data_IF_680600633284
#
_entry.id   IF_680600633284
#
_cell.length_a   1.000
_cell.length_b   1.000
_cell.length_c   1.000
_cell.angle_alpha   90.00
_cell.angle_beta   90.00
_cell.angle_gamma   90.00
#
_symmetry.space_group_name_H-M   'P 1'
#
loop_
_entity.id
_entity.type
_entity.pdbx_description
1 polymer ?
#
# COMPACT_ATOMS: atom_id res chain seq x y z
N UNK A 1 13.48 -31.83 74.85
CA UNK A 1 13.78 -30.26 75.30
C UNK A 1 13.51 -29.22 73.74
N UNK A 2 12.92 -28.66 74.20
CA UNK A 2 12.64 -27.58 73.08
C UNK A 2 14.02 -26.92 72.50
N UNK A 3 13.47 -26.52 71.80
CA UNK A 3 14.89 -25.52 70.60
C UNK A 3 14.68 -25.10 68.86
N UNK A 4 13.77 -23.74 68.77
CA UNK A 4 13.71 -23.24 67.56
C UNK A 4 15.42 -22.57 67.05
N UNK A 5 15.43 -22.32 65.91
CA UNK A 5 16.34 -21.39 65.29
C UNK A 5 15.62 -21.41 63.84
N UNK A 6 15.47 -20.46 63.24
CA UNK A 6 15.05 -19.97 61.94
C UNK A 6 16.30 -19.14 61.57
N UNK A 7 16.06 -19.48 60.15
CA UNK A 7 16.86 -19.06 59.19
C UNK A 7 17.14 -19.12 57.49
N UNK A 8 16.10 -18.44 56.97
CA UNK A 8 16.53 -16.96 56.09
C UNK A 8 17.06 -17.15 55.55
N UNK A 9 17.00 -17.36 53.56
CA UNK A 9 17.95 -16.84 52.52
C UNK A 9 17.66 -17.37 51.26
N UNK A 10 17.55 -16.64 50.11
CA UNK A 10 17.69 -16.55 48.86
C UNK A 10 16.38 -17.54 48.03
N UNK A 11 15.04 -16.65 47.89
CA UNK A 11 14.43 -16.85 46.84
C UNK A 11 15.54 -15.64 45.52
N UNK A 12 15.28 -16.95 44.77
CA UNK A 12 16.11 -16.04 43.29
C UNK A 12 14.97 -15.65 42.44
N UNK A 13 14.95 -14.29 42.49
CA UNK A 13 13.59 -13.99 41.60
C UNK A 13 14.22 -14.25 40.74
N UNK A 14 14.09 -14.96 39.57
CA UNK A 14 14.50 -15.08 38.19
C UNK A 14 14.04 -13.70 37.45
N UNK A 15 14.33 -13.22 37.66
CA UNK A 15 13.79 -11.64 36.89
C UNK A 15 13.99 -12.47 34.87
N UNK A 16 13.26 -13.01 34.75
CA UNK A 16 12.77 -13.56 33.09
C UNK A 16 12.71 -12.04 32.30
N UNK A 17 13.57 -11.85 31.43
CA UNK A 17 13.59 -10.73 30.87
C UNK A 17 13.00 -11.13 29.97
N UNK A 18 11.62 -11.39 29.17
CA UNK A 18 10.67 -11.18 28.03
C UNK A 18 11.11 -10.62 27.30
N UNK A 19 11.73 -10.38 26.20
CA UNK A 19 12.58 -9.63 25.28
C UNK A 19 10.70 -8.90 24.64
N UNK A 20 10.88 -7.49 24.52
CA UNK A 20 9.40 -6.73 24.09
C UNK A 20 9.06 -7.31 22.63
N UNK A 21 8.00 -7.55 22.99
CA UNK A 21 7.52 -8.36 21.74
C UNK A 21 6.74 -7.24 20.86
N UNK A 22 7.61 -7.68 19.82
CA UNK A 22 7.66 -6.57 18.88
C UNK A 22 6.18 -6.62 18.75
N UNK A 23 5.48 -5.57 18.74
CA UNK A 23 3.78 -5.81 18.48
C UNK A 23 3.23 -6.15 17.10
N UNK A 24 3.06 -7.46 16.84
CA UNK A 24 2.66 -7.95 15.96
C UNK A 24 1.57 -7.11 15.27
N UNK A 25 2.45 -6.56 14.02
CA UNK A 25 1.05 -5.61 13.14
C UNK A 25 0.27 -6.94 12.88
N UNK A 26 -0.90 -6.62 13.28
CA UNK A 26 -2.30 -7.49 12.80
C UNK A 26 -2.23 -7.27 11.41
N UNK A 27 -2.25 -8.11 11.09
CA UNK A 27 -3.08 -8.21 9.49
C UNK A 27 -4.26 -7.32 8.84
N UNK A 28 -3.97 -6.40 7.60
CA UNK A 28 -5.14 -5.73 7.98
C UNK A 28 -4.72 -4.21 8.62
N UNK A 29 -3.39 -3.96 9.17
CA UNK A 29 -3.19 -2.92 10.06
C UNK A 29 -2.80 -1.39 9.02
N UNK A 30 -2.98 -0.29 10.01
CA UNK A 30 -3.11 1.15 8.22
C UNK A 30 -1.77 0.51 7.51
N UNK A 31 -0.67 0.96 7.80
CA UNK A 31 0.11 0.21 6.46
C UNK A 31 -0.14 -0.21 5.61
N UNK A 32 -0.34 -1.88 5.84
CA UNK A 32 -1.08 -2.77 5.00
C UNK A 32 -2.20 -2.32 4.03
N UNK A 33 -3.16 -1.64 4.37
CA UNK A 33 -4.79 -1.47 4.22
C UNK A 33 -3.83 0.03 2.78
N UNK A 34 -3.31 0.65 3.65
CA UNK A 34 -2.87 1.81 2.68
C UNK A 34 -1.88 1.13 1.26
N UNK A 35 -1.19 0.60 1.99
CA UNK A 35 0.07 0.04 0.66
C UNK A 35 -1.36 -0.42 -0.50
N UNK A 36 -1.98 -1.60 0.26
CA UNK A 36 -2.77 -2.19 -0.86
C UNK A 36 -3.38 -1.11 -1.87
N UNK A 37 -3.73 -0.24 -1.40
CA UNK A 37 -4.86 0.95 -1.92
C UNK A 37 -4.01 1.38 -2.83
N UNK A 38 -3.05 2.03 -2.26
CA UNK A 38 -2.19 2.59 -3.33
C UNK A 38 -1.23 1.90 -4.39
N UNK A 39 -1.23 1.09 -4.03
CA UNK A 39 -0.80 -0.18 -4.77
C UNK A 39 -1.30 -0.88 -6.15
N UNK A 40 -2.53 -0.64 -5.27
CA UNK A 40 -4.12 -0.90 -6.72
C UNK A 40 -3.79 0.28 -8.04
N UNK A 41 -3.46 2.01 -7.07
CA UNK A 41 -3.52 2.69 -8.29
C UNK A 41 -2.63 2.79 -9.00
N UNK A 42 -1.18 1.75 -8.55
CA UNK A 42 0.20 2.18 -9.08
C UNK A 42 0.04 0.98 -10.59
N UNK A 43 -0.54 -0.30 -9.90
CA UNK A 43 -1.12 -0.99 -10.87
C UNK A 43 -1.48 -0.89 -12.36
N UNK A 44 -2.83 0.19 -12.20
CA UNK A 44 -3.55 0.73 -12.76
C UNK A 44 -3.29 1.50 -13.98
N UNK A 45 -1.63 2.31 -13.19
CA UNK A 45 -1.09 3.24 -14.41
C UNK A 45 0.20 2.58 -15.12
N UNK A 46 0.35 1.83 -14.76
CA UNK A 46 1.10 0.38 -15.16
C UNK A 46 0.44 -0.38 -16.16
N UNK A 47 -0.62 -0.71 -15.67
CA UNK A 47 -1.76 -1.34 -16.93
C UNK A 47 -2.13 -0.28 -18.42
N UNK A 48 -2.11 0.87 -17.57
CA UNK A 48 -2.36 1.74 -18.81
C UNK A 48 -0.64 2.15 -19.68
N UNK A 49 0.19 1.90 -19.10
CA UNK A 49 1.47 2.44 -19.44
C UNK A 49 1.45 1.16 -20.48
N UNK A 50 1.55 -0.26 -19.81
CA UNK A 50 1.58 -1.26 -20.83
C UNK A 50 0.50 -1.18 -22.21
N UNK A 51 -0.51 -0.91 -21.83
CA UNK A 51 -1.32 -0.81 -23.30
C UNK A 51 -1.21 0.37 -23.68
N UNK A 52 -0.89 1.23 -23.56
CA UNK A 52 -0.23 2.41 -24.48
C UNK A 52 1.13 1.70 -25.30
N UNK A 53 1.60 0.94 -25.01
CA UNK A 53 2.71 0.15 -25.56
C UNK A 53 2.27 -0.61 -26.36
N UNK A 54 1.70 -1.74 -26.04
CA UNK A 54 1.25 -2.56 -26.63
C UNK A 54 0.25 -2.47 -28.21
N UNK A 55 -0.71 -1.33 -27.52
CA UNK A 55 -1.97 -0.79 -28.91
C UNK A 55 -1.57 0.60 -28.96
N UNK A 56 -0.22 1.30 -29.42
CA UNK A 56 -0.11 2.91 -29.91
C UNK A 56 -1.40 3.49 -30.19
N UNK A 57 -1.95 3.08 -30.96
CA UNK A 57 -3.14 3.46 -31.82
C UNK A 57 -4.48 3.78 -30.47
N UNK A 58 -4.49 3.31 -29.59
CA UNK A 58 -5.05 3.56 -28.47
C UNK A 58 -4.96 4.28 -27.33
N UNK A 59 -3.68 4.77 -27.43
CA UNK A 59 -2.84 5.64 -26.51
C UNK A 59 -3.74 6.77 -25.87
N UNK A 60 -4.37 7.69 -27.36
CA UNK A 60 -4.91 8.51 -26.87
C UNK A 60 -6.39 8.65 -25.68
N UNK A 61 -7.08 7.68 -26.21
CA UNK A 61 -8.32 6.83 -25.99
C UNK A 61 -7.93 6.49 -24.09
N UNK A 62 -6.96 5.63 -24.19
CA UNK A 62 -6.40 5.42 -23.10
C UNK A 62 -6.62 6.09 -22.04
N UNK A 63 -5.70 6.90 -22.34
CA UNK A 63 -5.15 8.61 -21.77
C UNK A 63 -6.54 9.67 -21.32
N UNK A 64 -7.43 9.23 -22.41
CA UNK A 64 -8.62 10.27 -22.02
C UNK A 64 -9.64 9.38 -20.91
N UNK A 65 -9.34 7.98 -20.95
CA UNK A 65 -10.35 7.55 -20.17
C UNK A 65 -9.97 7.32 -18.95
N UNK A 66 -8.82 7.09 -18.51
CA UNK A 66 -7.66 7.29 -17.45
C UNK A 66 -8.06 8.71 -16.60
N UNK A 67 -7.62 9.98 -17.52
CA UNK A 67 -7.74 10.83 -17.26
C UNK A 67 -9.58 11.23 -16.84
N UNK A 68 -10.36 10.77 -16.97
CA UNK A 68 -11.18 10.76 -16.62
C UNK A 68 -12.09 9.77 -15.29
N UNK A 69 -11.31 8.69 -15.29
CA UNK A 69 -11.23 7.80 -14.36
C UNK A 69 -10.26 8.32 -13.04
N UNK A 70 -9.54 8.96 -13.02
CA UNK A 70 -8.26 10.10 -11.91
C UNK A 70 -9.36 11.23 -11.60
N UNK A 71 -10.13 11.45 -12.49
CA UNK A 71 -11.10 12.91 -11.93
C UNK A 71 -12.18 12.33 -11.03
N UNK A 72 -12.74 11.11 -11.21
CA UNK A 72 -13.67 10.47 -10.39
C UNK A 72 -13.01 10.38 -9.20
N UNK A 73 -12.03 9.85 -9.36
CA UNK A 73 -11.42 9.52 -7.83
C UNK A 73 -10.30 11.13 -7.03
N UNK A 74 -10.37 11.78 -7.53
CA UNK A 74 -9.54 12.96 -7.17
C UNK A 74 -8.90 13.33 -5.76
N UNK A 75 -10.24 12.94 -4.74
CA UNK A 75 -10.25 13.42 -3.35
C UNK A 75 -9.52 12.26 -2.69
N UNK A 76 -10.19 11.01 -3.46
CA UNK A 76 -9.56 9.80 -2.69
C UNK A 76 -7.55 9.70 -3.10
N UNK A 77 -7.31 9.86 -4.33
CA UNK A 77 -5.83 9.63 -4.29
C UNK A 77 -5.36 10.81 -3.81
N UNK A 78 -5.69 12.27 -3.72
CA UNK A 78 -5.03 12.81 -2.54
C UNK A 78 -5.37 12.70 -1.45
N UNK A 79 -6.10 12.07 -0.57
CA UNK A 79 -6.27 11.43 0.46
C UNK A 79 -5.41 10.36 0.37
N UNK A 80 -5.09 9.31 -0.03
CA UNK A 80 -3.89 8.41 -0.05
C UNK A 80 -2.35 8.91 -0.12
N UNK A 81 -2.03 9.87 -0.94
CA UNK A 81 -1.03 10.78 -0.90
C UNK A 81 -1.06 11.03 0.29
N UNK A 82 -1.77 11.94 1.03
CA UNK A 82 -1.11 12.65 2.05
C UNK A 82 -1.08 11.41 3.28
N UNK A 83 -1.77 10.28 3.16
CA UNK A 83 -1.66 9.05 4.45
C UNK A 83 -0.29 8.91 4.44
N UNK A 84 0.51 8.44 2.51
CA UNK A 84 1.48 8.03 2.78
C UNK A 84 2.46 8.65 3.12
N UNK A 85 2.64 9.96 2.84
CA UNK A 85 3.48 10.80 2.68
C UNK A 85 3.57 10.79 4.94
N UNK A 86 2.66 11.11 5.37
CA UNK A 86 2.44 11.18 6.99
C UNK A 86 3.13 9.49 7.31
N UNK A 87 2.52 9.00 7.07
CA UNK A 87 3.16 7.39 7.11
C UNK A 87 5.10 7.22 7.25
N UNK A 88 4.93 7.99 5.94
CA UNK A 88 6.80 7.99 5.57
C UNK A 88 6.95 8.61 6.87
N UNK A 89 6.50 10.04 6.64
CA UNK A 89 6.76 10.91 7.90
C UNK A 89 6.92 10.58 9.67
N UNK A 90 6.05 10.09 9.69
CA UNK A 90 6.05 8.97 11.23
C UNK A 90 6.88 8.22 10.95
N UNK A 91 7.72 7.58 10.23
CA UNK A 91 8.51 6.45 10.17
C UNK A 91 9.48 7.22 10.10
N UNK A 92 9.93 8.76 10.00
CA UNK A 92 11.29 8.45 9.97
C UNK A 92 12.05 9.60 11.16
N UNK A 93 13.08 9.91 11.54
CA UNK A 93 13.53 9.86 12.83
C UNK A 93 14.04 11.58 12.60
N UNK A 94 14.46 12.10 11.43
CA UNK A 94 14.89 13.66 11.12
C UNK A 94 14.25 13.62 9.48
N UNK A 95 14.65 14.72 9.27
CA UNK A 95 14.70 15.62 7.67
C UNK A 95 15.34 14.24 7.22
N UNK A 96 16.72 13.82 6.80
CA UNK A 96 17.40 12.98 6.22
C UNK A 96 17.23 11.51 5.96
N UNK A 97 16.78 11.58 7.23
CA UNK A 97 15.65 9.86 7.47
C UNK A 97 14.51 9.83 6.78
N UNK A 98 14.18 10.85 6.91
CA UNK A 98 12.72 11.06 5.61
C UNK A 98 12.88 11.60 4.63
N UNK A 99 13.93 12.15 3.86
CA UNK A 99 14.38 11.99 2.68
C UNK A 99 14.71 10.39 1.74
N UNK A 100 15.46 9.62 2.60
CA UNK A 100 15.98 8.31 2.23
C UNK A 100 14.66 7.51 2.48
N UNK A 101 14.02 7.66 2.97
CA UNK A 101 12.75 6.96 2.95
C UNK A 101 11.75 7.03 2.18
N UNK A 102 11.16 8.47 2.10
CA UNK A 102 10.64 9.27 0.30
C UNK A 102 10.82 8.42 -1.02
N UNK A 103 12.62 7.96 -0.94
CA UNK A 103 13.39 7.32 -2.42
C UNK A 103 13.14 5.87 -1.96
N UNK A 104 13.13 5.36 -1.16
CA UNK A 104 12.92 3.72 -1.01
C UNK A 104 11.12 3.51 -1.01
N UNK A 105 10.31 4.66 -1.14
CA UNK A 105 9.62 4.29 -1.63
C UNK A 105 8.53 4.24 -2.60
N UNK A 106 9.16 5.57 -3.28
CA UNK A 106 9.19 6.03 -4.67
C UNK A 106 10.06 4.65 -5.67
N UNK A 107 11.48 4.22 -4.85
CA UNK A 107 11.75 2.96 -5.66
C UNK A 107 11.02 2.04 -5.71
N UNK A 108 10.02 1.45 -4.84
CA UNK A 108 9.76 0.25 -4.69
C UNK A 108 8.06 0.24 -5.46
N UNK A 109 7.58 1.75 -5.72
CA UNK A 109 6.27 2.01 -6.16
C UNK A 109 7.05 1.96 -7.81
N UNK A 110 8.18 2.50 -8.25
CA UNK A 110 8.50 2.32 -9.67
C UNK A 110 8.96 0.41 -10.14
N UNK A 111 9.19 -0.70 -8.92
CA UNK A 111 10.15 -1.63 -8.95
C UNK A 111 8.46 -2.41 -9.46
N UNK A 112 7.64 -1.99 -8.46
CA UNK A 112 5.98 -2.57 -8.63
C UNK A 112 5.61 -2.42 -10.02
N UNK A 113 5.80 -0.87 -10.26
CA UNK A 113 5.19 -0.71 -11.56
C UNK A 113 5.45 -1.60 -12.99
N UNK A 114 7.09 -1.56 -12.96
CA UNK A 114 7.80 -2.23 -13.78
C UNK A 114 8.08 -3.77 -13.87
N UNK A 115 7.37 -4.39 -12.56
CA UNK A 115 7.06 -6.01 -12.37
C UNK A 115 5.77 -5.96 -13.03
N UNK A 116 4.63 -5.23 -12.44
CA UNK A 116 4.01 -5.53 -12.95
C UNK A 116 3.27 -5.43 -15.14
N UNK A 117 3.88 -4.29 -15.64
CA UNK A 117 4.15 -4.39 -16.97
C UNK A 117 5.08 -4.97 -17.56
N UNK A 118 6.27 -6.00 -17.31
CA UNK A 118 6.50 -7.42 -17.36
C UNK A 118 5.64 -8.03 -16.98
N UNK A 119 5.45 -8.78 -16.43
CA UNK A 119 4.47 -9.74 -16.28
C UNK A 119 3.08 -9.57 -17.03
N UNK A 120 2.95 -8.23 -17.14
CA UNK A 120 1.36 -8.17 -17.97
C UNK A 120 1.67 -8.40 -19.74
N UNK A 121 3.25 -7.68 -20.07
CA UNK A 121 3.92 -7.97 -21.34
C UNK A 121 3.83 -9.82 -21.68
N UNK A 122 4.42 -10.73 -20.47
CA UNK A 122 4.98 -11.66 -20.99
C UNK A 122 3.49 -12.84 -21.32
N UNK A 123 1.90 -12.16 -21.07
CA UNK A 123 1.29 -12.71 -21.35
C UNK A 123 0.78 -12.96 -22.76
N UNK A 124 0.06 -13.55 -23.14
CA UNK A 124 -0.11 -14.57 -24.79
C UNK A 124 -0.62 -13.01 -25.26
N UNK A 125 -0.48 -12.75 -26.51
CA UNK A 125 -0.56 -11.38 -27.02
C UNK A 125 -2.15 -11.15 -27.58
N UNK A 126 -2.86 -12.53 -27.67
CA UNK A 126 -4.18 -11.92 -27.95
C UNK A 126 -5.13 -11.45 -26.67
N UNK A 127 -4.26 -12.31 -25.54
CA UNK A 127 -5.23 -11.72 -24.25
C UNK A 127 -4.19 -10.55 -23.72
N UNK A 128 -3.45 -9.84 -24.21
CA UNK A 128 -2.72 -8.65 -23.92
C UNK A 128 -3.73 -7.26 -24.42
N UNK A 129 -3.90 -7.74 -26.10
CA UNK A 129 -4.76 -7.07 -26.48
C UNK A 129 -6.28 -6.84 -26.63
N UNK A 130 -6.72 -8.02 -25.79
CA UNK A 130 -8.27 -8.30 -25.73
C UNK A 130 -8.14 -7.11 -24.25
N UNK A 131 -7.43 -7.42 -23.24
CA UNK A 131 -7.31 -6.61 -21.80
C UNK A 131 -7.03 -4.91 -22.29
N UNK A 132 -6.34 -4.99 -22.89
CA UNK A 132 -5.96 -3.67 -23.58
C UNK A 132 -7.06 -2.79 -24.47
N UNK A 133 -7.65 -3.20 -25.21
CA UNK A 133 -9.33 -2.82 -25.83
C UNK A 133 -9.87 -2.87 -24.90
N UNK A 134 -10.17 -3.98 -23.64
CA UNK A 134 -11.37 -3.81 -22.63
C UNK A 134 -10.76 -2.35 -21.52
N UNK A 135 -9.85 -2.06 -21.46
CA UNK A 135 -9.28 -1.26 -20.40
C UNK A 135 -10.16 0.64 -20.13
N UNK A 136 -10.28 0.90 -21.48
CA UNK A 136 -11.41 2.10 -20.94
C UNK A 136 -12.59 1.38 -20.21
N UNK A 137 -13.66 0.49 -20.66
CA UNK A 137 -14.97 -0.03 -19.91
C UNK A 137 -14.35 -0.64 -19.06
N UNK A 138 -13.06 -1.41 -18.69
CA UNK A 138 -12.61 -1.41 -16.87
C UNK A 138 -12.89 -0.37 -16.09
N UNK A 139 -12.29 0.67 -17.04
CA UNK A 139 -12.51 1.85 -15.87
C UNK A 139 -13.53 2.93 -16.09
N UNK A 140 -14.40 1.99 -16.09
CA UNK A 140 -15.89 2.44 -15.89
C UNK A 140 -16.85 1.77 -15.19
N UNK A 141 -16.42 0.45 -14.83
CA UNK A 141 -16.48 -0.48 -14.17
C UNK A 141 -16.07 -0.79 -13.09
N UNK A 142 -17.21 -1.23 -11.96
CA UNK A 142 -16.91 -1.69 -10.49
C UNK A 142 -15.59 -2.13 -9.95
N UNK A 143 -14.71 -3.00 -11.11
CA UNK A 143 -13.70 -3.70 -10.77
C UNK A 143 -12.28 -2.13 -10.77
N UNK A 144 -12.72 -0.81 -10.99
CA UNK A 144 -11.57 0.24 -10.82
C UNK A 144 -12.47 1.18 -9.90
N UNK A 145 -13.55 1.29 -9.36
CA UNK A 145 -14.23 1.91 -8.13
C UNK A 145 -13.79 1.68 -7.31
N UNK A 146 -12.39 2.36 -6.41
CA UNK A 146 -12.08 2.09 -5.51
C UNK A 146 -12.58 2.32 -4.13
N UNK A 147 -13.57 3.25 -4.29
CA UNK A 147 -14.13 3.65 -2.93
C UNK A 147 -15.44 2.17 -2.42
N UNK A 148 -15.13 1.46 -3.76
CA UNK A 148 -16.29 0.47 -3.60
C UNK A 148 -15.77 -1.11 -3.21
N UNK A 149 -14.49 -1.19 -4.13
CA UNK A 149 -13.50 -2.42 -4.29
C UNK A 149 -12.37 -2.20 -2.56
N UNK A 150 -12.38 -1.42 -2.12
CA UNK A 150 -11.70 -1.02 -1.21
C UNK A 150 -12.62 -0.61 -0.12
N UNK A 151 -13.40 -0.96 0.14
CA UNK A 151 -14.04 -0.17 1.03
C UNK A 151 -13.82 -0.40 2.62
N UNK A 152 -13.79 -1.80 2.87
CA UNK A 152 -12.98 -1.73 3.74
C UNK A 152 -11.90 -1.59 4.36
N UNK A 153 -10.73 -1.56 3.52
CA UNK A 153 -9.67 -0.84 3.79
C UNK A 153 -9.75 1.05 4.17
N UNK A 154 -10.22 1.29 3.42
CA UNK A 154 -10.79 2.80 3.66
C UNK A 154 -11.77 2.77 4.15
N UNK A 155 -11.89 1.78 5.30
CA UNK A 155 -12.84 2.15 6.24
C UNK A 155 -11.94 2.50 7.50
N UNK A 156 -11.16 1.56 7.59
CA UNK A 156 -10.13 0.94 8.48
C UNK A 156 -9.03 2.76 8.15
N UNK A 157 -8.38 2.77 7.27
CA UNK A 157 -7.53 3.86 7.31
C UNK A 157 -8.24 5.31 7.19
N UNK A 158 -9.82 5.53 7.46
CA UNK A 158 -10.48 6.76 7.78
C UNK A 158 -10.59 6.63 9.31
N UNK A 159 -10.49 5.78 9.91
CA UNK A 159 -10.37 5.70 11.67
C UNK A 159 -9.24 6.63 11.88
N UNK A 160 -8.18 6.56 11.52
CA UNK A 160 -7.19 7.58 12.18
C UNK A 160 -7.25 9.10 10.57
N UNK A 161 -8.07 9.86 11.60
CA UNK A 161 -8.44 11.22 10.92
C UNK A 161 -6.96 11.82 10.86
N UNK A 162 -6.94 12.42 8.78
CA UNK A 162 -5.88 13.16 8.49
C UNK A 162 -5.81 14.69 9.54
N UNK A 163 -4.17 15.10 9.75
CA UNK A 163 -4.86 17.06 10.25
C UNK A 163 -5.30 17.71 9.60
N UNK A 164 -5.47 18.86 9.70
CA UNK A 164 -6.14 19.95 9.50
C UNK A 164 -5.60 20.41 8.76
#
# INVERSE_FOLDING_TARGET
MRGYILGAGLLCAALAASPPVAAAEVAGGYGENLSRIYFAHQRLLALREACDQALPGQAKTNAMAYAAWQSRHKDLLSELDTRLTLMIRGASKDEKDYMRNIGKYEGAILEERKDYRERFAAQPREEVERLCRDFPGYLTGSGSDFNKEYADELRELRKRKLPK
#
